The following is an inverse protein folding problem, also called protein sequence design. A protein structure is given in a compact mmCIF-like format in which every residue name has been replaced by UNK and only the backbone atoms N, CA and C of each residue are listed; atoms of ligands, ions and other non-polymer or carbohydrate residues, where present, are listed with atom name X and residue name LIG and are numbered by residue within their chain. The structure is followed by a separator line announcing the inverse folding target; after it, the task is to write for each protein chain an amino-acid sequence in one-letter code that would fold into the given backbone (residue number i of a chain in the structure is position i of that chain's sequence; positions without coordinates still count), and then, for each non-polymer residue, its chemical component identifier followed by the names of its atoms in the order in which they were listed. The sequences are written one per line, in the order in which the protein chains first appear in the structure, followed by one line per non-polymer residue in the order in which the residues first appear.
data_IF_857171899667
#
_entry.id   IF_857171899667
#
_cell.length_a   1.000
_cell.length_b   1.000
_cell.length_c   1.000
_cell.angle_alpha   90.00
_cell.angle_beta   90.00
_cell.angle_gamma   90.00
#
_symmetry.space_group_name_H-M   'P 1'
#
loop_
_entity.id
_entity.type
_entity.pdbx_description
1 polymer ?
#
# COMPACT_ATOMS: atom_id res chain seq x y z
N UNK A 1 -66.18 -14.10 19.47
CA UNK A 1 -64.66 -14.09 20.14
C UNK A 1 -63.20 -15.05 19.35
N UNK A 2 -63.01 -14.47 18.94
CA UNK A 2 -61.51 -14.84 18.49
C UNK A 2 -60.87 -14.03 17.33
N UNK A 3 -60.07 -13.17 17.99
CA UNK A 3 -59.04 -12.78 17.05
C UNK A 3 -58.00 -13.32 16.70
N UNK A 4 -57.51 -13.93 15.60
CA UNK A 4 -55.96 -15.19 15.31
C UNK A 4 -55.44 -13.64 14.98
N UNK A 5 -54.11 -13.62 15.62
CA UNK A 5 -53.47 -12.93 15.54
C UNK A 5 -52.17 -13.63 14.63
N UNK A 6 -52.14 -13.44 13.56
CA UNK A 6 -50.81 -14.16 12.89
C UNK A 6 -49.81 -13.24 13.35
N UNK A 7 -48.22 -13.61 14.19
CA UNK A 7 -47.12 -13.23 14.26
C UNK A 7 -46.33 -13.14 12.71
N UNK A 8 -46.44 -12.51 11.98
CA UNK A 8 -45.20 -12.55 10.43
C UNK A 8 -44.07 -12.37 11.50
N UNK A 9 -43.22 -13.34 11.07
CA UNK A 9 -41.84 -13.48 11.68
C UNK A 9 -40.34 -12.67 10.34
N UNK A 10 -40.58 -11.23 11.07
CA UNK A 10 -39.25 -10.68 10.24
C UNK A 10 -38.15 -11.16 10.57
N UNK A 11 -37.87 -11.95 9.50
CA UNK A 11 -36.16 -12.75 10.11
C UNK A 11 -35.46 -11.08 9.10
N UNK A 12 -35.23 -10.22 9.77
CA UNK A 12 -33.79 -9.75 9.51
C UNK A 12 -32.58 -10.67 9.23
N UNK A 13 -32.44 -10.14 7.80
CA UNK A 13 -30.54 -10.41 7.18
C UNK A 13 -30.20 -9.36 7.54
N UNK A 14 -29.57 -9.29 9.07
CA UNK A 14 -28.25 -8.76 9.22
C UNK A 14 -27.43 -8.90 8.79
N UNK A 15 -26.46 -7.71 7.38
CA UNK A 15 -25.32 -8.20 6.69
C UNK A 15 -24.05 -8.47 7.72
N UNK A 16 -23.73 -9.16 7.56
CA UNK A 16 -22.40 -10.03 8.31
C UNK A 16 -21.20 -8.93 7.33
N UNK A 17 -20.78 -7.51 8.74
CA UNK A 17 -19.94 -6.62 8.37
C UNK A 17 -18.79 -7.80 7.86
N UNK A 18 -18.30 -8.08 6.74
CA UNK A 18 -16.92 -8.89 6.71
C UNK A 18 -16.12 -7.64 6.90
N UNK A 19 -15.06 -7.66 7.73
CA UNK A 19 -14.13 -7.07 8.11
C UNK A 19 -12.79 -7.26 7.11
N UNK A 20 -12.35 -6.47 5.90
CA UNK A 20 -11.13 -7.23 5.04
C UNK A 20 -10.24 -7.24 6.37
N UNK A 21 -9.21 -8.36 5.78
CA UNK A 21 -8.50 -8.82 6.90
C UNK A 21 -6.89 -8.63 5.75
N UNK A 22 -6.02 -8.32 6.41
CA UNK A 22 -4.59 -8.25 6.15
C UNK A 22 -4.32 -9.33 6.14
N UNK A 23 -3.62 -9.91 4.84
CA UNK A 23 -2.99 -11.58 4.81
C UNK A 23 -1.63 -11.34 5.78
N UNK A 24 -1.47 -12.46 6.59
CA UNK A 24 -0.25 -12.49 7.38
C UNK A 24 1.06 -12.65 6.19
N UNK A 25 1.23 -13.20 4.87
CA UNK A 25 2.07 -13.08 3.29
C UNK A 25 1.52 -12.76 2.52
N UNK A 26 2.08 -11.87 1.80
CA UNK A 26 1.92 -11.30 0.62
C UNK A 26 1.67 -12.15 -0.31
N UNK A 27 0.38 -12.00 -1.77
CA UNK A 27 0.17 -12.74 -2.43
C UNK A 27 1.01 -11.89 -3.39
N UNK A 28 0.96 -12.85 -4.69
CA UNK A 28 1.79 -12.10 -6.09
C UNK A 28 0.98 -12.25 -7.09
N UNK A 29 1.08 -11.29 -7.57
CA UNK A 29 -0.22 -10.97 -8.73
C UNK A 29 0.46 -11.33 -10.31
N UNK A 30 0.79 -12.38 -10.72
CA UNK A 30 0.92 -13.17 -11.98
C UNK A 30 0.46 -12.19 -13.11
N UNK A 31 1.44 -12.00 -14.05
CA UNK A 31 1.36 -10.80 -15.18
C UNK A 31 1.35 -9.62 -14.47
N UNK A 32 1.71 -9.01 -13.44
CA UNK A 32 2.19 -7.42 -12.95
C UNK A 32 3.00 -6.96 -13.66
N UNK A 33 3.24 -6.51 -14.75
CA UNK A 33 4.45 -5.44 -15.13
C UNK A 33 3.96 -3.96 -15.34
N UNK A 34 4.55 -3.26 -15.91
CA UNK A 34 4.53 -1.88 -15.60
C UNK A 34 3.16 -1.58 -16.97
N UNK A 35 3.43 -2.28 -17.85
CA UNK A 35 2.85 -1.62 -19.24
C UNK A 35 1.23 -2.56 -18.93
N UNK A 36 1.03 -3.82 -18.49
CA UNK A 36 -0.02 -4.11 -18.15
C UNK A 36 -0.93 -3.52 -17.06
N UNK A 37 0.10 -2.81 -15.73
CA UNK A 37 -0.91 -1.72 -15.22
C UNK A 37 -1.33 -0.35 -15.58
N UNK A 38 0.16 0.23 -16.37
CA UNK A 38 -0.66 1.19 -17.77
C UNK A 38 -1.90 1.13 -18.24
N UNK A 39 -1.93 -0.22 -18.90
CA UNK A 39 -3.48 -0.68 -19.65
C UNK A 39 -4.24 -0.47 -18.70
N UNK A 40 -4.59 -1.21 -17.44
CA UNK A 40 -5.19 -1.27 -16.51
C UNK A 40 -5.93 0.27 -16.34
N UNK A 41 -5.05 1.37 -15.85
CA UNK A 41 -5.45 2.45 -15.17
C UNK A 41 -5.73 3.70 -16.76
N UNK A 42 -5.41 3.22 -17.66
CA UNK A 42 -5.92 3.90 -19.14
C UNK A 42 -7.73 3.52 -19.13
N UNK A 43 -8.49 2.28 -18.91
CA UNK A 43 -9.28 1.86 -18.82
C UNK A 43 -10.30 2.21 -17.26
N UNK A 44 -9.83 2.25 -16.19
CA UNK A 44 -10.19 2.21 -15.20
C UNK A 44 -10.71 4.04 -14.70
N UNK A 45 -12.01 4.18 -14.02
CA UNK A 45 -11.70 5.59 -13.80
C UNK A 45 -10.97 5.27 -12.48
N UNK A 46 -10.11 6.00 -12.37
CA UNK A 46 -9.31 6.17 -11.09
C UNK A 46 -9.45 7.09 -10.46
N UNK A 47 -10.27 7.01 -8.97
CA UNK A 47 -10.32 7.54 -7.99
C UNK A 47 -9.26 8.24 -7.74
N UNK A 48 -9.03 9.56 -6.52
CA UNK A 48 -7.88 10.45 -5.74
C UNK A 48 -6.37 9.37 -5.87
N UNK A 49 -6.94 8.01 -4.88
CA UNK A 49 -5.62 6.88 -4.56
C UNK A 49 -5.27 6.15 -5.65
N UNK A 50 -5.93 5.43 -6.55
CA UNK A 50 -6.03 5.01 -7.56
C UNK A 50 -4.71 5.48 -9.12
N UNK A 51 -3.64 4.87 -9.29
CA UNK A 51 -3.28 4.80 -10.29
C UNK A 51 -1.46 4.31 -9.79
N UNK A 52 -0.49 4.60 -10.13
CA UNK A 52 0.72 4.51 -10.51
C UNK A 52 1.54 5.66 -9.24
N UNK A 53 2.26 5.34 -8.76
CA UNK A 53 3.59 5.65 -7.32
C UNK A 53 4.77 5.73 -7.54
N UNK A 54 5.57 6.14 -7.15
CA UNK A 54 7.37 5.87 -6.41
C UNK A 54 6.55 6.05 -5.41
N UNK A 55 7.87 5.01 -4.80
CA UNK A 55 8.35 5.34 -3.56
C UNK A 55 9.87 5.03 -2.95
N UNK A 56 10.14 6.71 -2.69
CA UNK A 56 11.51 6.85 -3.10
C UNK A 56 12.77 6.25 -2.30
N UNK A 57 12.25 6.12 -0.75
CA UNK A 57 13.31 5.53 0.15
C UNK A 57 13.42 4.14 -0.18
N UNK A 58 12.35 2.80 -0.81
CA UNK A 58 12.69 2.08 -1.68
C UNK A 58 12.99 1.82 -2.81
N UNK A 59 13.22 3.20 -3.95
CA UNK A 59 13.78 2.86 -5.29
C UNK A 59 12.54 2.59 -5.99
N UNK A 60 11.16 1.78 -5.71
CA UNK A 60 10.06 1.23 -6.07
C UNK A 60 9.32 2.12 -6.62
N UNK A 61 8.78 1.69 -8.37
CA UNK A 61 7.19 2.09 -8.94
C UNK A 61 6.46 1.04 -8.50
N UNK A 62 5.19 1.61 -7.62
CA UNK A 62 3.61 0.82 -6.93
C UNK A 62 2.91 1.35 -8.04
N UNK A 63 2.10 0.54 -7.83
CA UNK A 63 0.32 0.62 -8.50
C UNK A 63 -0.69 0.58 -7.33
N UNK A 64 -1.24 1.42 -6.98
CA UNK A 64 -2.50 1.19 -6.18
C UNK A 64 -3.96 1.05 -6.65
N UNK A 65 -4.12 0.56 -5.83
CA UNK A 65 -5.64 -0.22 -6.70
C UNK A 65 -6.56 -0.13 -5.99
N UNK A 66 -7.92 -0.23 -6.21
CA UNK A 66 -8.85 -0.51 -5.33
C UNK A 66 -9.20 -2.00 -5.24
N UNK A 67 -9.55 -2.68 -3.92
CA UNK A 67 -9.66 -4.10 -3.56
C UNK A 67 -11.22 -4.31 -4.30
N UNK A 68 -11.91 -4.92 -5.26
CA UNK A 68 -12.73 -5.29 -5.40
C UNK A 68 -13.64 -6.08 -4.42
N UNK A 69 -14.92 -5.21 -4.35
CA UNK A 69 -16.35 -5.58 -3.40
C UNK A 69 -15.74 -5.09 -1.71
N UNK A 70 -14.63 -4.70 -1.76
CA UNK A 70 -13.93 -4.39 -0.25
C UNK A 70 -14.10 -2.54 -0.69
N UNK A 71 -14.88 -1.72 0.02
CA UNK A 71 -15.25 -0.42 0.05
C UNK A 71 -14.06 0.13 0.82
N UNK A 72 -13.24 1.35 0.09
CA UNK A 72 -12.53 1.61 1.11
C UNK A 72 -11.26 1.32 1.36
N UNK A 73 -11.05 0.00 0.65
CA UNK A 73 -9.93 -0.46 1.15
C UNK A 73 -8.85 -0.80 -0.60
N UNK A 74 -7.51 -0.54 -0.42
CA UNK A 74 -6.53 -0.84 -1.62
C UNK A 74 -5.84 -1.91 -1.25
N UNK A 75 -5.02 -2.45 -2.30
CA UNK A 75 -3.90 -2.81 -2.20
C UNK A 75 -2.45 -2.04 -2.98
N UNK A 76 -1.34 -2.27 -2.15
CA UNK A 76 -0.33 -1.50 -2.98
C UNK A 76 0.65 -2.61 -3.84
N UNK A 77 0.74 -2.81 -4.91
CA UNK A 77 1.54 -3.68 -5.42
C UNK A 77 3.03 -3.07 -6.25
N UNK A 78 3.79 -3.98 -6.18
CA UNK A 78 5.05 -3.50 -6.51
C UNK A 78 4.68 -4.08 -8.63
N UNK A 79 5.32 -2.32 -8.75
CA UNK A 79 5.39 -2.75 -10.43
C UNK A 79 6.76 -3.23 -10.85
N UNK A 80 8.06 -2.36 -10.75
CA UNK A 80 8.99 -2.00 -10.90
C UNK A 80 9.86 -2.19 -9.42
N UNK A 81 10.88 -2.82 -9.31
CA UNK A 81 12.20 -2.53 -8.00
C UNK A 81 12.94 -2.38 -8.65
N UNK A 82 13.84 -1.53 -7.92
CA UNK A 82 15.71 -1.49 -8.45
C UNK A 82 16.32 -2.76 -7.69
N UNK A 83 17.06 -3.31 -8.47
CA UNK A 83 17.96 -4.55 -7.53
C UNK A 83 17.17 -5.80 -7.66
N UNK A 84 15.96 -5.83 -8.33
CA UNK A 84 14.98 -7.03 -8.20
C UNK A 84 14.60 -6.91 -6.66
N UNK A 85 14.57 -5.78 -5.74
CA UNK A 85 14.37 -6.34 -4.33
C UNK A 85 13.52 -6.73 -3.74
N UNK A 86 12.46 -6.73 -4.31
CA UNK A 86 10.94 -7.52 -4.50
C UNK A 86 10.34 -8.03 -5.80
N UNK A 87 9.91 -9.22 -6.35
CA UNK A 87 9.24 -9.22 -7.47
C UNK A 87 8.23 -8.70 -7.92
N UNK A 88 8.24 -8.35 -8.66
CA UNK A 88 7.42 -7.66 -9.59
C UNK A 88 5.97 -8.08 -9.59
N UNK A 89 4.56 -7.79 -9.00
CA UNK A 89 3.16 -8.41 -8.82
C UNK A 89 3.23 -8.19 -7.08
N UNK A 90 4.13 -8.57 -6.72
CA UNK A 90 4.15 -8.72 -4.77
C UNK A 90 2.97 -7.79 -3.90
N UNK A 91 2.16 -7.98 -3.48
CA UNK A 91 1.59 -6.76 -2.55
C UNK A 91 2.28 -6.32 -1.47
N UNK A 92 2.85 -5.27 -1.78
CA UNK A 92 3.77 -4.94 -0.88
C UNK A 92 2.91 -3.93 0.81
N UNK A 93 1.63 -4.20 0.46
CA UNK A 93 0.74 -3.57 1.62
C UNK A 93 -0.28 -3.07 1.00
N UNK A 94 -1.17 -2.96 1.77
CA UNK A 94 -2.57 -2.37 1.88
C UNK A 94 -3.22 -0.63 2.13
N UNK A 95 -3.95 -0.27 2.04
CA UNK A 95 -4.58 0.76 2.50
C UNK A 95 -6.00 0.90 2.99
N UNK A 96 -6.42 1.46 3.83
CA UNK A 96 -8.09 1.87 4.39
C UNK A 96 -8.04 3.33 4.56
N UNK A 97 -9.11 4.03 3.60
CA UNK A 97 -9.78 4.89 4.13
C UNK A 97 -9.76 5.53 5.48
N UNK A 98 -9.52 6.19 5.59
CA UNK A 98 -9.96 6.33 7.68
C UNK A 98 -11.38 7.34 7.72
N UNK A 99 -11.79 7.34 8.96
CA UNK A 99 -13.24 8.58 8.82
C UNK A 99 -12.60 9.89 8.74
N UNK A 100 -11.50 10.11 9.01
CA UNK A 100 -10.96 11.47 8.93
C UNK A 100 -10.50 11.73 7.59
N UNK A 101 -10.98 12.96 6.87
CA UNK A 101 -10.46 13.05 5.36
C UNK A 101 -8.90 13.21 5.26
N UNK A 102 -8.52 12.54 4.60
CA UNK A 102 -7.12 12.68 3.84
C UNK A 102 -6.07 11.99 4.82
N UNK A 103 -6.77 11.13 6.06
CA UNK A 103 -6.41 10.02 6.64
C UNK A 103 -6.40 8.59 6.01
N UNK A 104 -5.10 7.86 5.98
CA UNK A 104 -5.16 6.46 5.68
C UNK A 104 -4.36 6.02 6.85
N UNK A 105 -5.43 4.18 7.30
CA UNK A 105 -4.62 3.40 7.84
C UNK A 105 -3.92 2.62 6.43
N UNK A 106 -1.98 2.05 7.04
CA UNK A 106 -1.64 1.92 5.82
C UNK A 106 -1.07 0.49 6.54
N UNK A 107 -0.82 -0.40 6.36
CA UNK A 107 -0.03 -1.84 6.38
C UNK A 107 0.91 -1.97 5.60
N UNK A 108 2.16 -1.76 5.73
CA UNK A 108 3.38 -2.21 4.50
C UNK A 108 3.77 -3.89 5.09
N UNK A 109 4.33 -4.56 4.81
CA UNK A 109 4.65 -5.78 4.71
C UNK A 109 6.44 -5.58 5.24
N UNK A 110 6.94 -6.36 5.95
CA UNK A 110 8.21 -5.74 6.63
C UNK A 110 8.87 -6.93 7.27
N UNK A 111 9.00 -8.33 6.79
CA UNK A 111 9.40 -8.95 6.74
C UNK A 111 9.77 -9.91 5.95
N UNK A 112 10.49 -11.12 4.93
CA UNK A 112 10.43 -11.99 4.21
C UNK A 112 10.73 -13.29 5.21
N UNK A 113 9.91 -14.28 4.35
CA UNK A 113 10.50 -15.90 5.22
C UNK A 113 9.90 -16.84 3.70
N UNK A 114 10.56 -17.42 3.26
CA UNK A 114 10.72 -18.45 2.38
C UNK A 114 10.19 -17.15 0.85
N UNK A 115 10.88 -16.42 0.09
CA UNK A 115 11.02 -15.38 -0.38
C UNK A 115 9.74 -14.95 -0.03
N UNK A 116 8.98 -14.80 0.48
CA UNK A 116 7.40 -14.07 0.88
C UNK A 116 7.68 -13.10 1.69
N UNK A 117 6.70 -11.79 1.31
CA UNK A 117 6.92 -10.86 1.92
C UNK A 117 5.63 -11.44 3.22
N UNK A 118 6.29 -10.85 4.26
CA UNK A 118 5.40 -11.26 5.61
C UNK A 118 5.61 -10.04 7.05
N UNK A 119 4.69 -10.03 8.09
CA UNK A 119 4.70 -9.32 8.99
C UNK A 119 3.99 -7.57 8.79
N UNK A 120 2.77 -7.64 8.13
CA UNK A 120 2.00 -6.04 7.76
C UNK A 120 2.37 -5.17 9.12
N UNK A 121 2.82 -4.50 9.12
CA UNK A 121 2.99 -3.43 10.12
C UNK A 121 1.81 -2.24 9.78
N UNK A 122 1.35 -1.95 10.54
CA UNK A 122 0.31 -0.75 10.86
C UNK A 122 0.93 0.51 10.82
N UNK A 123 0.38 1.74 10.21
CA UNK A 123 0.63 2.64 10.51
C UNK A 123 -0.18 3.79 9.53
N UNK A 124 0.09 5.26 10.10
CA UNK A 124 -1.20 6.37 9.64
C UNK A 124 -0.18 7.00 8.35
N UNK A 125 -1.26 7.08 7.46
CA UNK A 125 -0.62 8.15 6.38
C UNK A 125 -1.43 9.46 5.90
N UNK A 126 -1.21 9.96 5.62
CA UNK A 126 -1.71 11.57 4.79
C UNK A 126 -1.76 11.82 3.74
N UNK A 127 -2.80 12.14 2.87
CA UNK A 127 -2.86 12.77 1.37
C UNK A 127 -2.72 13.74 1.43
N UNK A 128 -1.64 14.09 0.84
CA UNK A 128 -1.10 15.78 0.71
C UNK A 128 -0.88 15.84 -0.74
N UNK A 129 -1.02 17.63 -0.56
CA UNK A 129 -0.60 17.98 -2.20
C UNK A 129 -1.57 17.62 -3.24
N UNK A 130 -2.77 17.79 -3.03
CA UNK A 130 -4.33 17.42 -3.67
C UNK A 130 -4.20 16.01 -4.21
N UNK A 131 -3.59 15.04 -3.21
CA UNK A 131 -3.93 14.04 -4.08
C UNK A 131 -2.51 13.36 -4.59
N UNK A 132 -1.45 13.94 -5.02
CA UNK A 132 0.07 13.74 -5.54
C UNK A 132 1.12 13.00 -4.45
N UNK A 133 0.68 12.84 -3.34
CA UNK A 133 1.49 12.80 -2.18
C UNK A 133 0.82 11.70 -1.00
N UNK A 134 1.38 10.98 -1.12
CA UNK A 134 1.02 9.91 0.26
C UNK A 134 2.20 10.09 1.62
N UNK A 135 2.21 10.71 2.52
CA UNK A 135 2.84 11.13 4.01
C UNK A 135 2.69 10.15 5.09
N UNK A 136 3.73 9.61 4.50
CA UNK A 136 3.90 8.18 6.63
C UNK A 136 3.96 8.59 7.30
N UNK A 137 3.13 9.12 8.31
CA UNK A 137 3.44 9.51 9.47
C UNK A 137 4.48 8.45 10.32
N UNK A 138 5.59 8.26 10.85
CA UNK A 138 6.21 7.58 11.39
C UNK A 138 5.75 8.13 12.75
N UNK A 139 5.35 6.67 13.46
CA UNK A 139 4.94 6.45 14.72
C UNK A 139 6.32 6.72 15.30
N UNK A 140 5.98 7.85 16.51
CA UNK A 140 7.36 7.63 17.21
C UNK A 140 7.13 6.38 18.55
N UNK A 141 7.92 5.44 17.67
CA UNK A 141 8.21 3.66 18.21
C UNK A 141 9.25 4.58 19.82
N UNK A 142 9.05 4.67 20.82
CA UNK A 142 9.99 5.29 21.74
C UNK A 142 10.39 3.60 22.23
N UNK A 143 10.71 2.37 21.51
CA UNK A 143 11.79 1.00 21.69
C UNK A 143 13.31 1.68 22.39
N UNK A 144 13.26 1.61 23.28
CA UNK A 144 14.85 1.29 24.27
C UNK A 144 15.48 0.15 23.60
N UNK A 145 15.84 0.09 22.49
CA UNK A 145 16.85 -0.43 21.82
C UNK A 145 17.46 0.38 20.67
N UNK A 146 18.69 0.33 20.83
CA UNK A 146 19.79 1.23 19.81
C UNK A 146 20.07 0.13 18.88
N UNK A 147 19.06 0.53 18.01
CA UNK A 147 18.89 -0.60 17.04
C UNK A 147 18.84 0.13 15.49
N UNK A 148 19.22 -0.48 14.84
CA UNK A 148 19.38 0.27 13.01
C UNK A 148 17.83 -0.04 12.64
N UNK A 149 17.55 1.12 11.58
CA UNK A 149 16.16 0.89 11.51
C UNK A 149 15.83 0.11 10.28
N UNK A 150 17.30 -0.04 9.63
CA UNK A 150 17.81 -0.77 8.95
C UNK A 150 17.04 -2.79 8.92
N UNK A 151 16.77 -2.88 9.80
CA UNK A 151 16.87 -4.51 10.77
C UNK A 151 15.12 -4.28 10.74
N UNK A 152 14.25 -3.81 10.71
CA UNK A 152 12.70 -3.94 10.70
C UNK A 152 12.21 -3.87 9.37
N UNK A 153 13.00 -3.37 8.45
CA UNK A 153 12.39 -3.89 7.14
C UNK A 153 13.04 -5.33 6.83
N UNK A 154 12.78 -6.08 5.71
CA UNK A 154 13.29 -7.58 5.61
C UNK A 154 15.06 -7.52 5.04
N UNK A 155 15.65 -8.21 6.05
CA UNK A 155 17.27 -8.75 5.88
C UNK A 155 17.69 -9.15 4.95
N UNK A 156 17.01 -8.70 3.41
CA UNK A 156 17.18 -9.58 2.64
C UNK A 156 18.82 -9.34 2.06
N UNK A 157 19.19 -7.89 2.28
CA UNK A 157 20.14 -7.24 1.85
C UNK A 157 21.59 -7.27 2.68
N UNK A 158 22.09 -8.96 2.99
CA UNK A 158 23.18 -9.11 3.48
C UNK A 158 24.86 -8.41 2.96
N UNK A 159 24.59 -7.56 2.19
CA UNK A 159 26.06 -6.93 1.54
C UNK A 159 25.63 -5.65 2.03
N UNK A 160 26.58 -5.04 2.74
CA UNK A 160 27.26 -4.12 3.00
C UNK A 160 27.82 -3.20 1.91
N UNK A 161 26.84 -2.13 1.17
CA UNK A 161 27.28 -1.21 0.40
C UNK A 161 27.31 0.35 0.82
N UNK A 162 28.37 0.68 0.88
CA UNK A 162 28.40 2.63 1.15
C UNK A 162 28.09 3.11 -0.37
N UNK A 163 27.22 3.83 -0.28
CA UNK A 163 26.62 5.00 -1.57
C UNK A 163 27.07 6.07 -1.04
N UNK A 164 27.57 7.08 -1.84
CA UNK A 164 27.73 8.27 -1.40
C UNK A 164 26.65 9.63 -0.79
N UNK A 165 26.97 9.36 0.72
CA UNK A 165 25.20 10.28 1.35
C UNK A 165 25.50 11.48 0.49
N UNK A 166 24.26 11.94 -0.74
CA UNK A 166 23.80 12.74 -1.24
C UNK A 166 22.99 13.47 -0.27
N UNK A 167 23.28 14.49 0.05
CA UNK A 167 22.57 15.21 0.64
C UNK A 167 20.64 15.35 0.80
N UNK A 168 20.48 14.15 1.43
CA UNK A 168 19.47 14.29 1.72
C UNK A 168 18.33 15.29 1.86
N UNK A 169 17.93 16.01 0.94
CA UNK A 169 16.56 17.29 1.39
C UNK A 169 15.32 16.03 2.16
N UNK A 170 15.12 16.70 3.39
CA UNK A 170 13.78 16.16 4.41
C UNK A 170 12.93 15.66 3.54
N UNK A 171 13.14 14.73 2.80
CA UNK A 171 11.49 14.32 1.98
C UNK A 171 11.27 13.52 3.20
N UNK A 172 9.71 13.35 3.35
CA UNK A 172 9.47 13.04 4.42
C UNK A 172 8.64 11.45 3.48
N UNK A 173 8.72 10.38 4.63
CA UNK A 173 8.50 9.21 3.59
C UNK A 173 7.34 9.01 3.46
N UNK A 174 7.26 8.40 1.98
CA UNK A 174 5.51 7.99 1.44
C UNK A 174 6.09 7.52 -0.16
N UNK A 175 4.42 8.01 -0.25
CA UNK A 175 4.45 8.36 -1.86
C UNK A 175 4.35 9.33 -2.75
N UNK A 176 4.89 9.56 -3.85
CA UNK A 176 4.22 10.12 -4.86
C UNK A 176 4.06 9.95 -5.84
N UNK A 177 2.90 10.37 -6.27
CA UNK A 177 1.92 10.06 -7.54
C UNK A 177 2.62 10.05 -8.69
N UNK A 178 2.82 9.21 -9.61
CA UNK A 178 3.10 9.06 -10.85
C UNK A 178 2.59 9.72 -12.19
N UNK A 179 2.26 10.77 -12.39
CA UNK A 179 1.28 11.58 -13.58
C UNK A 179 1.50 11.21 -14.60
N UNK A 180 0.21 10.11 -14.94
CA UNK A 180 1.15 9.73 -16.39
C UNK A 180 0.47 10.51 -17.54
N UNK A 181 -0.06 11.84 -17.32
CA UNK A 181 0.10 12.70 -18.99
C UNK A 181 1.83 13.43 -18.75
N UNK A 182 2.65 13.34 -18.01
CA UNK A 182 4.44 13.77 -18.24
C UNK A 182 4.45 12.85 -18.89
N UNK A 183 4.77 13.10 -20.48
CA UNK A 183 5.10 12.28 -21.75
C UNK A 183 7.03 11.78 -20.92
N UNK A 184 7.22 11.02 -20.73
CA UNK A 184 8.64 10.91 -21.38
C UNK A 184 9.92 11.34 -20.74
N UNK A 185 10.00 11.57 -19.64
CA UNK A 185 10.84 12.47 -18.93
C UNK A 185 11.54 10.91 -18.16
N UNK A 186 12.77 10.71 -18.53
CA UNK A 186 13.60 9.74 -17.47
C UNK A 186 14.00 10.48 -16.47
N UNK A 187 13.45 9.91 -15.42
CA UNK A 187 13.70 9.99 -13.87
C UNK A 187 15.27 10.17 -13.86
N UNK A 188 16.29 10.55 -14.71
CA UNK A 188 17.45 10.68 -13.84
C UNK A 188 17.71 10.57 -12.42
N UNK A 189 18.13 10.03 -11.54
CA UNK A 189 18.67 10.20 -10.18
C UNK A 189 20.20 9.71 -10.28
#
# INVERSE_FOLDING_TARGET
MQQRLSAILLLSIIPLLQSFSIPDKAPVMKGYNLESVKERHKKAVNGRLEGLWYYPDEHMTLSIERIENERGYYRVVAVEAEDCAVDCGSVIGYMEESAESGKLRLWLYSGIADDTLTRPIECVANVENNGNNIVIDKPEIKIRMSMNIAQFLPSIFGRIRIYPRLERSEIKPGFIKIDSKKRDTPIYF
#
